data_IF_329207338167
#
_entry.id   IF_329207338167
#
_cell.length_a   1.000
_cell.length_b   1.000
_cell.length_c   1.000
_cell.angle_alpha   90.00
_cell.angle_beta   90.00
_cell.angle_gamma   90.00
#
_symmetry.space_group_name_H-M   'P 1'
#
loop_
_entity.id
_entity.type
_entity.pdbx_description
1 polymer ?
#
# COMPACT_ATOMS: atom_id res chain seq x y z
N UNK A 1 -4.97 -14.60 14.90
CA UNK A 1 -4.72 -13.59 13.94
C UNK A 1 -5.37 -13.74 12.54
N UNK A 2 -6.05 -12.90 11.68
CA UNK A 2 -6.38 -12.94 10.82
C UNK A 2 -5.28 -12.01 9.74
N UNK A 3 -4.95 -12.76 8.80
CA UNK A 3 -4.36 -12.47 7.82
C UNK A 3 -4.84 -12.38 6.41
N UNK A 4 -4.54 -11.42 5.58
CA UNK A 4 -5.36 -11.56 4.16
C UNK A 4 -4.06 -10.20 3.45
N UNK A 5 -3.47 -10.95 2.06
CA UNK A 5 -2.41 -11.00 1.54
C UNK A 5 -3.29 -10.50 -0.06
N UNK A 6 -2.69 -9.61 -1.01
CA UNK A 6 -2.44 -9.56 -2.24
C UNK A 6 -1.38 -8.96 -3.16
N UNK A 7 -1.46 -9.24 -4.15
CA UNK A 7 -0.21 -8.53 -4.96
C UNK A 7 -0.77 -7.65 -6.20
N UNK A 8 -0.77 -6.61 -6.05
CA UNK A 8 -0.51 -5.44 -7.00
C UNK A 8 1.18 -5.71 -8.08
N UNK A 9 1.04 -6.08 -8.94
CA UNK A 9 2.50 -6.19 -9.92
C UNK A 9 3.66 -6.35 -8.88
N UNK A 10 4.62 -5.48 -8.72
CA UNK A 10 5.70 -5.38 -7.76
C UNK A 10 5.29 -4.82 -6.44
N UNK A 11 4.09 -4.81 -5.77
CA UNK A 11 3.45 -4.06 -4.52
C UNK A 11 3.10 -5.15 -3.89
N UNK A 12 3.24 -6.47 -2.96
CA UNK A 12 2.48 -7.11 -2.31
C UNK A 12 2.16 -6.38 -1.37
N UNK A 13 0.68 -6.62 -0.55
CA UNK A 13 0.09 -6.14 0.62
C UNK A 13 -0.33 -7.21 1.30
N UNK A 14 -0.13 -7.01 2.64
CA UNK A 14 -0.92 -7.65 3.73
C UNK A 14 -1.52 -7.05 4.92
N UNK A 15 -2.32 -7.43 5.23
CA UNK A 15 -3.33 -6.70 5.96
C UNK A 15 -4.22 -7.58 7.10
N UNK A 16 -4.56 -7.31 8.12
CA UNK A 16 -5.46 -8.43 9.22
C UNK A 16 -5.47 -7.39 10.38
N UNK A 17 -5.87 -7.98 11.36
CA UNK A 17 -6.23 -7.87 12.94
C UNK A 17 -5.39 -8.99 13.51
N UNK A 18 -5.10 -8.46 14.65
CA UNK A 18 -4.03 -9.62 15.71
C UNK A 18 -4.42 -9.49 16.81
N UNK A 19 -5.61 -10.55 17.51
CA UNK A 19 -6.03 -10.75 18.50
C UNK A 19 -5.31 -10.28 19.88
N UNK A 20 -4.36 -12.04 19.76
CA UNK A 20 -3.55 -11.13 20.99
C UNK A 20 -2.90 -9.87 21.43
N UNK A 21 -2.83 -9.13 20.40
CA UNK A 21 -2.36 -7.72 20.34
C UNK A 21 -3.09 -6.78 20.46
N UNK A 22 -4.66 -7.36 20.01
CA UNK A 22 -5.88 -6.30 20.00
C UNK A 22 -5.54 -5.15 19.31
N UNK A 23 -5.41 -5.25 18.08
CA UNK A 23 -4.91 -4.22 16.64
C UNK A 23 -4.88 -4.47 15.32
N UNK A 24 -5.00 -3.86 13.83
CA UNK A 24 -4.82 -3.97 12.97
C UNK A 24 -3.43 -3.51 12.85
N UNK A 25 -2.95 -4.45 11.29
CA UNK A 25 -2.20 -4.17 10.74
C UNK A 25 -2.33 -4.01 9.55
N UNK A 26 -1.47 -3.22 8.63
CA UNK A 26 -0.96 -3.26 7.21
C UNK A 26 0.07 -3.05 6.77
N UNK A 27 0.92 -3.79 6.19
CA UNK A 27 2.67 -4.01 5.48
C UNK A 27 2.34 -3.70 4.01
N UNK A 28 3.21 -2.90 3.70
CA UNK A 28 3.05 -2.95 1.89
C UNK A 28 4.81 -3.21 1.80
N UNK A 29 4.81 -3.89 0.48
CA UNK A 29 6.57 -4.18 0.38
C UNK A 29 6.37 -4.14 -1.35
N UNK A 30 7.32 -3.16 -1.42
CA UNK A 30 7.69 -2.77 -2.60
C UNK A 30 8.79 -3.74 -3.38
N UNK A 31 8.70 -4.71 -4.05
CA UNK A 31 9.43 -5.51 -4.50
C UNK A 31 10.55 -5.07 -5.46
N UNK A 32 10.24 -4.01 -6.45
CA UNK A 32 11.15 -3.36 -7.30
C UNK A 32 12.10 -2.75 -7.04
N UNK A 33 12.32 -2.26 -5.64
CA UNK A 33 13.56 -2.03 -4.69
C UNK A 33 13.99 -3.48 -4.26
N UNK A 34 13.81 -4.54 -4.51
CA UNK A 34 14.31 -5.68 -4.04
C UNK A 34 15.85 -6.27 -4.85
N UNK A 35 17.00 -6.27 -4.24
CA UNK A 35 18.09 -6.41 -4.02
C UNK A 35 19.15 -7.77 -3.74
N UNK A 36 20.41 -8.06 -4.42
CA UNK A 36 21.17 -9.08 -3.30
C UNK A 36 22.37 -8.10 -3.20
N UNK A 37 23.37 -8.52 -1.91
CA UNK A 37 24.51 -7.67 -1.80
C UNK A 37 25.68 -9.04 -2.64
N UNK A 38 26.69 -8.48 -2.93
CA UNK A 38 27.76 -8.81 -3.56
C UNK A 38 27.89 -8.81 -5.03
N UNK A 39 27.64 -6.91 -5.24
CA UNK A 39 27.78 -7.11 -6.91
C UNK A 39 28.74 -6.16 -7.06
N UNK A 40 29.02 -4.63 -6.28
CA UNK A 40 30.05 -3.95 -5.87
C UNK A 40 30.18 -3.50 -4.69
N UNK A 41 31.14 -2.77 -4.15
CA UNK A 41 31.38 -2.17 -3.16
C UNK A 41 30.63 -0.90 -2.98
N UNK A 42 30.67 0.11 -4.45
CA UNK A 42 30.17 1.14 -4.52
C UNK A 42 28.39 0.70 -4.95
N UNK A 43 27.77 -0.56 -5.14
CA UNK A 43 26.20 -0.78 -5.77
C UNK A 43 25.86 -0.83 -4.21
N UNK A 44 26.31 -1.57 -3.95
CA UNK A 44 25.86 -2.40 -2.12
C UNK A 44 25.63 -0.98 -1.20
N UNK A 45 27.03 -0.17 -1.22
CA UNK A 45 26.54 0.97 -0.64
C UNK A 45 25.36 1.94 -0.69
N UNK A 46 24.85 1.72 -2.38
CA UNK A 46 24.15 2.59 -2.71
C UNK A 46 22.26 2.16 -2.47
N UNK A 47 22.59 0.75 -2.92
CA UNK A 47 21.28 -0.07 -2.62
C UNK A 47 20.99 -0.33 -1.19
N UNK A 48 21.63 -0.44 -0.09
CA UNK A 48 21.72 -0.15 1.64
C UNK A 48 20.77 1.11 1.65
N UNK A 49 21.28 2.54 0.82
CA UNK A 49 20.49 3.40 1.46
C UNK A 49 18.98 3.33 1.24
N UNK A 50 18.80 2.45 0.19
CA UNK A 50 17.59 2.70 -0.37
C UNK A 50 16.67 1.13 0.23
N UNK A 51 17.20 0.00 0.52
CA UNK A 51 16.68 -0.77 1.49
C UNK A 51 17.87 -1.42 2.36
N UNK A 52 17.76 -1.19 2.82
CA UNK A 52 18.95 -1.86 4.01
C UNK A 52 18.89 -3.26 4.22
N UNK A 53 17.54 -4.00 3.94
CA UNK A 53 17.11 -5.46 4.02
C UNK A 53 17.51 -6.43 2.68
N UNK A 54 17.50 -5.81 1.81
CA UNK A 54 17.58 -6.10 0.44
C UNK A 54 15.94 -6.98 -0.31
N UNK A 55 15.07 -6.84 1.16
CA UNK A 55 13.51 -7.12 0.70
C UNK A 55 12.54 -6.53 -0.31
N UNK A 56 13.30 -5.36 -0.26
CA UNK A 56 12.23 -4.05 -1.27
C UNK A 56 12.50 -3.21 -0.38
N UNK A 57 11.58 -2.20 -0.21
CA UNK A 57 10.67 -0.91 0.22
C UNK A 57 9.91 -1.40 1.49
N UNK A 58 9.76 -1.16 2.33
CA UNK A 58 8.61 -1.69 3.20
C UNK A 58 8.12 -0.30 4.24
N UNK A 59 6.50 -0.29 3.62
CA UNK A 59 5.67 0.67 4.85
C UNK A 59 5.53 -0.42 5.82
N UNK A 60 5.53 -0.59 6.98
CA UNK A 60 4.88 -1.10 8.20
C UNK A 60 3.66 -0.36 9.12
N UNK A 61 2.40 -0.49 8.94
CA UNK A 61 2.06 0.07 10.03
C UNK A 61 0.79 -0.66 11.01
N UNK A 62 1.00 -0.54 12.46
CA UNK A 62 0.63 -1.41 13.59
C UNK A 62 -0.48 -0.19 14.61
N UNK A 63 -1.68 -0.79 14.81
CA UNK A 63 -2.15 -0.27 16.08
C UNK A 63 -1.89 -0.67 17.22
N UNK A 64 -1.22 -1.94 17.50
CA UNK A 64 -0.66 -2.95 18.84
C UNK A 64 -0.90 -1.51 19.88
N UNK A 65 -1.27 -2.27 21.00
CA UNK A 65 -1.02 -1.46 22.31
C UNK A 65 -0.13 -1.74 22.64
N UNK A 66 0.82 -2.52 22.81
CA UNK A 66 2.65 -3.78 22.95
C UNK A 66 3.69 -3.43 21.48
N UNK A 67 4.27 -3.73 22.06
CA UNK A 67 5.47 -3.13 20.98
C UNK A 67 5.50 -4.07 19.54
N UNK A 68 5.66 -4.17 18.71
CA UNK A 68 5.53 -4.46 17.33
C UNK A 68 6.57 -3.91 16.50
N UNK A 69 6.60 -4.33 14.97
CA UNK A 69 6.94 -4.23 13.95
C UNK A 69 6.48 -3.56 13.48
N UNK A 70 7.02 -2.06 12.59
CA UNK A 70 6.30 -1.24 12.10
C UNK A 70 6.18 0.75 12.87
N UNK A 71 5.42 1.17 12.28
CA UNK A 71 5.09 2.62 12.65
C UNK A 71 3.70 2.20 13.45
N UNK A 72 3.58 2.43 14.65
CA UNK A 72 2.35 2.31 15.61
C UNK A 72 1.57 3.72 15.34
N UNK A 73 0.09 3.62 14.93
CA UNK A 73 -0.79 4.53 14.37
C UNK A 73 -2.04 4.49 14.61
N UNK A 74 -2.74 5.30 14.88
CA UNK A 74 -4.61 5.04 15.05
C UNK A 74 -5.20 4.24 14.02
N UNK A 75 -6.36 3.15 14.55
CA UNK A 75 -7.13 2.34 13.67
C UNK A 75 -7.34 2.76 12.40
N UNK A 76 -7.76 4.29 12.36
CA UNK A 76 -8.47 5.28 11.60
C UNK A 76 -7.48 5.45 10.59
N UNK A 77 -5.84 5.85 10.68
CA UNK A 77 -5.25 5.81 9.77
C UNK A 77 -4.91 4.25 8.95
N UNK A 78 -4.47 3.60 9.86
CA UNK A 78 -4.49 2.22 9.05
C UNK A 78 -5.38 2.11 8.00
N UNK A 79 -6.60 2.11 8.33
CA UNK A 79 -8.06 2.22 7.64
C UNK A 79 -8.35 3.09 6.29
N UNK A 80 -7.34 4.66 6.65
CA UNK A 80 -7.44 5.22 5.43
C UNK A 80 -6.47 4.45 4.79
N UNK A 81 -5.21 4.27 5.02
CA UNK A 81 -4.40 3.41 4.40
C UNK A 81 -4.74 2.49 3.33
N UNK A 82 -5.81 1.58 3.94
CA UNK A 82 -6.43 0.36 3.11
C UNK A 82 -7.05 0.59 2.65
N UNK A 83 -8.08 1.66 2.56
CA UNK A 83 -8.97 2.08 1.59
C UNK A 83 -8.19 2.65 0.17
N UNK A 84 -7.16 2.94 0.52
CA UNK A 84 -6.21 3.35 -0.49
C UNK A 84 -6.18 2.28 -1.83
N UNK A 85 -6.23 0.91 -1.26
CA UNK A 85 -5.69 -0.17 -2.08
C UNK A 85 -6.80 -1.07 -2.46
N UNK A 86 -7.97 -0.52 -1.78
CA UNK A 86 -9.31 -1.31 -2.13
C UNK A 86 -9.53 -2.09 -1.16
N UNK A 87 -8.90 -2.14 0.23
CA UNK A 87 -9.54 -3.15 1.67
C UNK A 87 -10.75 -2.25 2.09
N UNK A 88 -11.10 -3.06 2.44
CA UNK A 88 -12.20 -3.07 3.29
C UNK A 88 -12.27 -3.34 4.82
N UNK A 89 -12.16 -2.39 5.23
CA UNK A 89 -11.83 -2.81 6.74
C UNK A 89 -12.96 -3.21 7.43
N UNK A 90 -13.91 -2.86 7.18
CA UNK A 90 -15.02 -3.82 7.95
C UNK A 90 -16.16 -4.82 7.92
N UNK A 91 -14.79 -5.72 6.79
CA UNK A 91 -14.69 -7.19 6.37
C UNK A 91 -13.08 -8.08 6.32
N UNK A 92 -12.62 -7.12 7.46
CA UNK A 92 -11.38 -7.97 8.08
C UNK A 92 -11.84 -9.11 8.22
N UNK A 93 -12.24 -9.65 8.93
CA UNK A 93 -12.89 -11.11 9.48
C UNK A 93 -13.64 -11.99 8.59
N UNK A 94 -14.00 -11.48 7.81
CA UNK A 94 -14.73 -12.41 6.86
C UNK A 94 -13.25 -12.64 4.67
N UNK A 95 -13.84 -13.75 4.32
CA UNK A 95 -12.66 -13.92 3.19
C UNK A 95 -13.17 -12.75 1.65
N UNK A 96 -13.87 -11.91 2.06
CA UNK A 96 -14.17 -10.91 1.11
C UNK A 96 -13.63 -9.19 1.25
N UNK A 97 -12.74 -9.81 2.05
CA UNK A 97 -11.85 -8.18 2.69
C UNK A 97 -11.39 -7.38 1.18
N UNK A 98 -11.76 -7.91 0.05
CA UNK A 98 -11.16 -6.69 -0.84
C UNK A 98 -12.42 -6.71 -1.71
N UNK A 99 -12.19 -5.18 -2.02
CA UNK A 99 -13.25 -4.55 -2.68
C UNK A 99 -13.38 -5.38 -4.07
N UNK A 100 -14.70 -5.37 -5.23
CA UNK A 100 -14.45 -5.88 -6.12
C UNK A 100 -13.75 -4.74 -7.21
N UNK A 101 -13.27 -4.76 -8.58
CA UNK A 101 -12.67 -4.17 -9.23
C UNK A 101 -13.08 -2.89 -9.42
N UNK A 102 -14.92 -2.91 -9.68
CA UNK A 102 -15.67 -1.78 -9.73
C UNK A 102 -15.89 -1.10 -8.52
N UNK A 103 -15.40 -1.64 -7.13
CA UNK A 103 -15.35 -0.92 -6.11
C UNK A 103 -13.51 -0.12 -5.80
N UNK A 104 -12.47 -0.45 -6.59
CA UNK A 104 -11.20 0.11 -6.62
C UNK A 104 -12.09 1.65 -7.40
N UNK A 105 -12.37 0.73 -8.99
CA UNK A 105 -12.48 2.31 -9.59
C UNK A 105 -13.90 3.28 -9.35
N UNK A 106 -14.33 2.68 -8.20
CA UNK A 106 -15.04 3.87 -7.43
C UNK A 106 -14.69 4.72 -6.43
N UNK A 107 -13.65 3.98 -5.67
CA UNK A 107 -12.45 5.06 -5.08
C UNK A 107 -12.08 5.72 -5.73
N UNK A 108 -11.55 5.57 -6.67
CA UNK A 108 -10.11 6.14 -7.67
C UNK A 108 -10.93 7.76 -8.05
N UNK A 109 -12.24 7.55 -8.91
CA UNK A 109 -13.01 8.57 -8.75
C UNK A 109 -13.35 9.35 -7.46
N UNK A 110 -13.50 8.96 -6.66
CA UNK A 110 -13.98 9.79 -4.86
C UNK A 110 -12.82 10.73 -4.33
N UNK A 111 -11.41 10.72 -5.02
CA UNK A 111 -10.60 11.01 -4.56
C UNK A 111 -9.56 10.68 -3.40
N UNK A 112 -9.86 9.30 -3.05
CA UNK A 112 -9.16 8.73 -1.61
C UNK A 112 -8.36 7.80 -2.27
N UNK A 113 -7.35 8.36 -3.01
CA UNK A 113 -5.98 7.64 -3.53
C UNK A 113 -6.32 6.77 -4.46
N UNK A 114 -6.00 6.08 -5.66
CA UNK A 114 -4.46 6.32 -5.95
C UNK A 114 -4.26 6.92 -7.37
N UNK A 115 -4.19 8.66 -7.82
CA UNK A 115 -4.18 8.79 -9.10
C UNK A 115 -2.64 8.12 -9.57
N UNK A 116 -2.06 7.21 -9.04
CA UNK A 116 -0.47 6.43 -9.53
C UNK A 116 -1.16 4.98 -9.71
N UNK A 117 -2.48 4.31 -9.36
CA UNK A 117 -3.23 3.19 -9.96
C UNK A 117 -3.62 3.38 -11.44
N UNK A 118 -4.48 4.53 -11.39
CA UNK A 118 -4.89 4.92 -12.89
C UNK A 118 -3.65 4.96 -13.58
N UNK A 119 -2.97 6.04 -13.24
CA UNK A 119 -1.75 5.95 -14.30
C UNK A 119 -0.89 4.93 -15.17
N UNK A 120 -1.18 3.80 -14.61
CA UNK A 120 -0.32 2.66 -14.94
C UNK A 120 -1.41 2.07 -15.56
N UNK A 121 -2.65 1.87 -16.27
CA UNK A 121 -3.87 1.94 -17.15
C UNK A 121 -4.02 3.14 -17.89
N UNK A 122 -4.06 3.89 -17.84
CA UNK A 122 -3.96 5.39 -18.41
C UNK A 122 -2.67 5.32 -19.41
N UNK A 123 -1.57 4.27 -19.55
CA UNK A 123 -0.30 4.69 -20.22
C UNK A 123 -0.85 4.44 -21.95
N UNK A 124 -1.70 3.97 -21.85
CA UNK A 124 -2.07 3.82 -23.70
C UNK A 124 -3.41 4.41 -24.38
N UNK A 125 -3.95 5.95 -23.40
CA UNK A 125 -4.89 6.45 -23.75
C UNK A 125 -4.45 8.25 -23.40
N UNK A 126 -4.63 8.93 -24.46
CA UNK A 126 -4.57 10.19 -24.82
C UNK A 126 -4.87 11.06 -23.38
N UNK A 127 -3.24 12.00 -23.54
CA UNK A 127 -2.99 12.51 -22.21
C UNK A 127 -4.40 13.49 -21.23
N UNK A 128 -4.56 13.30 -20.07
CA UNK A 128 -5.15 13.96 -19.37
C UNK A 128 -4.34 15.63 -18.46
N UNK A 129 -3.74 16.14 -19.56
CA UNK A 129 -3.69 17.35 -19.46
C UNK A 129 -3.88 18.40 -19.85
N UNK A 130 -5.39 18.43 -19.87
CA UNK A 130 -6.46 19.61 -19.79
C UNK A 130 -7.50 19.56 -19.45
N UNK A 131 -7.84 19.79 -17.74
CA UNK A 131 -8.47 20.08 -17.24
C UNK A 131 -8.98 20.78 -15.45
N UNK A 132 -7.18 21.61 -15.96
CA UNK A 132 -7.36 23.15 -14.73
C UNK A 132 -7.21 24.29 -15.64
N UNK A 133 -7.81 24.50 -16.23
CA UNK A 133 -7.91 26.14 -16.77
C UNK A 133 -9.35 25.99 -17.82
N UNK A 134 -10.24 26.77 -16.05
CA UNK A 134 -11.09 27.57 -16.22
C UNK A 134 -11.67 27.51 -15.08
N UNK A 135 -11.65 28.26 -14.06
CA UNK A 135 -11.85 29.48 -14.32
C UNK A 135 -13.01 30.07 -13.36
N UNK A 136 -12.75 30.82 -12.14
CA UNK A 136 -13.87 31.46 -11.78
C UNK A 136 -15.54 32.26 -12.04
N UNK A 137 -16.54 31.55 -12.01
CA UNK A 137 -17.71 32.24 -11.19
C UNK A 137 -18.10 32.00 -10.27
#
# INVERSE_FOLDING_TARGET
MVRHEKELGPLHIAWGHDEPLNGYFLTLTDKSLAWRWGQSSEVDNIVYKVSGSGGGHYLGLNSYTFPGIGYRVSEATIFTFMRRYGIDPGKIFTENAVGSEEDLKTCANRQCGVREILAFECANGPSLFDSNREGSQ
#
